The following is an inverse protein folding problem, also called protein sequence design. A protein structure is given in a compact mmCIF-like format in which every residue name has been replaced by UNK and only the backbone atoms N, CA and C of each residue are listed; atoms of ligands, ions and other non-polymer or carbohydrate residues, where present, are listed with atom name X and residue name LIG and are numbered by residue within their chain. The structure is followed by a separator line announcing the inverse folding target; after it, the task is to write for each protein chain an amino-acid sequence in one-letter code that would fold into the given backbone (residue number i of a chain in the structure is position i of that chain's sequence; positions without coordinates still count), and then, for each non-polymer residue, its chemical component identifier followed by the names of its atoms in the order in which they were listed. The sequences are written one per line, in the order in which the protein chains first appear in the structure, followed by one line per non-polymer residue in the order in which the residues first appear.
data_IF_065608919465
#
_entry.id   IF_065608919465
#
_cell.length_a   1.000
_cell.length_b   1.000
_cell.length_c   1.000
_cell.angle_alpha   90.00
_cell.angle_beta   90.00
_cell.angle_gamma   90.00
#
_symmetry.space_group_name_H-M   'P 1'
#
loop_
_entity.id
_entity.type
_entity.pdbx_description
1 polymer ?
#
# COMPACT_ATOMS: atom_id res chain seq x y z
N UNK A 1 52.31 -15.06 -23.55
CA UNK A 1 50.92 -14.71 -23.95
C UNK A 1 50.54 -15.44 -22.56
N UNK A 2 50.21 -13.92 -21.62
CA UNK A 2 49.97 -13.92 -19.80
C UNK A 2 48.52 -14.71 -19.82
N UNK A 3 48.15 -15.73 -19.41
CA UNK A 3 47.11 -16.56 -18.87
C UNK A 3 46.32 -15.54 -17.37
N UNK A 4 44.85 -14.58 -18.03
CA UNK A 4 44.43 -13.64 -16.73
C UNK A 4 44.37 -14.86 -15.59
N UNK A 5 44.60 -13.75 -14.32
CA UNK A 5 45.24 -14.71 -12.80
C UNK A 5 43.48 -15.36 -13.04
N UNK A 6 43.09 -16.40 -11.98
CA UNK A 6 42.28 -16.39 -11.24
C UNK A 6 41.62 -15.49 -10.48
N UNK A 7 42.52 -15.32 -9.90
CA UNK A 7 42.36 -13.74 -8.91
C UNK A 7 41.68 -12.71 -9.21
N UNK A 8 41.86 -12.55 -10.62
CA UNK A 8 41.69 -11.05 -11.30
C UNK A 8 39.57 -11.68 -11.56
N UNK A 9 39.54 -12.75 -11.76
CA UNK A 9 38.28 -13.31 -12.21
C UNK A 9 37.61 -13.47 -10.86
N UNK A 10 38.22 -13.81 -9.76
CA UNK A 10 37.08 -13.70 -8.46
C UNK A 10 37.33 -12.58 -7.80
N UNK A 11 37.88 -11.41 -7.88
CA UNK A 11 37.97 -9.84 -7.99
C UNK A 11 36.54 -9.46 -8.72
N UNK A 12 36.76 -9.46 -9.63
CA UNK A 12 35.58 -9.14 -10.94
C UNK A 12 34.39 -10.11 -9.85
N UNK A 13 34.12 -11.03 -9.56
CA UNK A 13 33.02 -11.94 -9.33
C UNK A 13 32.05 -11.05 -7.86
N UNK A 14 33.27 -11.08 -7.00
CA UNK A 14 33.00 -10.64 -5.90
C UNK A 14 32.73 -9.15 -5.94
N UNK A 15 33.10 -7.82 -6.82
CA UNK A 15 32.83 -6.59 -7.16
C UNK A 15 31.47 -6.62 -7.67
N UNK A 16 31.07 -7.63 -8.56
CA UNK A 16 29.42 -7.80 -8.93
C UNK A 16 28.60 -8.09 -7.67
N UNK A 17 29.00 -8.88 -6.95
CA UNK A 17 28.30 -9.37 -6.11
C UNK A 17 27.98 -8.45 -4.81
N UNK A 18 29.07 -7.44 -4.73
CA UNK A 18 28.73 -6.35 -3.80
C UNK A 18 27.63 -5.34 -4.06
N UNK A 19 27.41 -5.32 -5.52
CA UNK A 19 26.80 -4.61 -5.84
C UNK A 19 25.14 -5.17 -5.68
N UNK A 20 24.59 -6.49 -5.43
CA UNK A 20 23.48 -7.11 -5.44
C UNK A 20 22.79 -6.82 -3.93
N UNK A 21 23.27 -6.42 -3.12
CA UNK A 21 22.96 -6.30 -1.65
C UNK A 21 22.14 -4.58 -0.76
N UNK A 22 20.85 -4.45 -1.85
CA UNK A 22 20.04 -2.83 -1.44
C UNK A 22 19.05 -3.76 -1.32
N UNK A 23 19.02 -3.74 0.46
CA UNK A 23 17.49 -3.77 1.03
C UNK A 23 16.83 -2.63 0.54
N UNK A 24 15.16 -3.20 -0.30
CA UNK A 24 14.35 -2.48 -0.31
C UNK A 24 14.14 -2.00 0.93
N UNK A 25 13.85 -0.53 1.27
CA UNK A 25 13.31 -0.24 1.92
C UNK A 25 11.37 0.11 1.97
N UNK A 26 10.83 -0.70 2.78
CA UNK A 26 9.24 -0.53 2.37
C UNK A 26 8.65 0.73 3.49
N UNK A 27 7.82 1.54 2.97
CA UNK A 27 7.17 1.99 3.65
C UNK A 27 6.04 1.87 4.01
N UNK A 28 5.34 1.90 4.82
CA UNK A 28 4.22 1.76 5.22
C UNK A 28 3.05 3.23 5.48
N UNK A 29 2.46 3.64 4.45
CA UNK A 29 1.05 4.53 4.93
C UNK A 29 -0.24 4.26 5.30
N UNK A 30 -1.00 4.34 6.38
CA UNK A 30 -2.02 4.58 6.74
C UNK A 30 -2.92 6.05 6.42
N UNK A 31 -4.37 6.00 6.00
CA UNK A 31 -5.10 6.64 5.31
C UNK A 31 -6.73 6.22 5.82
N UNK A 32 -7.25 7.41 6.22
CA UNK A 32 -8.64 7.63 6.10
C UNK A 32 -9.69 7.60 4.85
N UNK A 33 -10.32 6.69 4.60
CA UNK A 33 -10.89 6.33 2.86
C UNK A 33 -12.31 7.03 3.28
N UNK A 34 -12.78 7.96 2.50
CA UNK A 34 -13.88 8.72 1.98
C UNK A 34 -14.38 7.63 0.83
N UNK A 35 -15.17 6.87 1.31
CA UNK A 35 -15.79 6.32 0.21
C UNK A 35 -16.81 6.82 -0.82
N UNK A 36 -16.98 6.91 -2.27
CA UNK A 36 -17.81 7.40 -3.27
C UNK A 36 -19.39 6.98 -2.69
N UNK A 37 -19.79 5.78 -1.88
CA UNK A 37 -21.13 5.65 -1.95
C UNK A 37 -20.55 4.04 -0.54
N UNK A 38 -21.48 4.70 0.81
CA UNK A 38 -21.64 3.74 1.87
C UNK A 38 -22.73 3.76 2.43
N UNK A 39 -23.22 2.62 3.18
CA UNK A 39 -24.43 2.37 4.12
C UNK A 39 -24.14 1.31 4.68
N UNK A 40 -24.43 1.22 5.99
CA UNK A 40 -24.30 0.47 6.69
C UNK A 40 -26.36 0.12 7.28
N UNK A 41 -26.58 -1.84 6.79
CA UNK A 41 -27.67 -2.08 7.29
C UNK A 41 -27.73 -3.14 8.35
N UNK A 42 -28.54 -2.48 9.75
CA UNK A 42 -28.96 -3.79 10.92
C UNK A 42 -29.71 -4.53 10.33
N UNK A 43 -29.46 -6.09 10.51
CA UNK A 43 -30.23 -7.01 10.12
C UNK A 43 -30.37 -8.13 10.93
N UNK A 44 -30.99 -9.40 11.82
CA UNK A 44 -30.53 -10.65 12.18
C UNK A 44 -29.25 -10.32 13.45
N UNK A 45 -29.60 -9.16 14.36
CA UNK A 45 -28.60 -9.06 14.94
C UNK A 45 -27.15 -8.61 14.51
N UNK A 46 -27.16 -8.35 13.18
CA UNK A 46 -25.64 -8.29 12.63
C UNK A 46 -26.02 -6.87 11.75
N UNK A 47 -24.83 -6.00 11.93
CA UNK A 47 -24.65 -4.80 10.58
C UNK A 47 -23.94 -5.16 9.66
N UNK A 48 -24.45 -5.09 8.05
CA UNK A 48 -24.29 -5.27 7.16
C UNK A 48 -23.32 -3.94 6.24
N UNK A 49 -22.47 -3.90 6.25
CA UNK A 49 -21.36 -2.67 5.68
C UNK A 49 -21.36 -3.04 4.35
N UNK A 50 -21.51 -2.04 3.10
CA UNK A 50 -21.53 -1.79 1.57
C UNK A 50 -20.79 -0.72 1.97
N UNK A 51 -19.50 -0.28 0.80
CA UNK A 51 -18.47 0.89 0.32
C UNK A 51 -18.47 0.75 -1.29
N UNK A 52 -18.53 1.54 -1.43
CA UNK A 52 -17.32 1.71 -3.05
C UNK A 52 -16.44 2.63 -2.84
N UNK A 53 -15.46 2.37 -3.61
CA UNK A 53 -14.29 3.28 -3.93
C UNK A 53 -13.24 3.11 -5.21
N UNK A 54 -12.77 4.04 -5.28
CA UNK A 54 -11.53 4.34 -6.24
C UNK A 54 -10.67 4.05 -6.54
N UNK A 55 -9.82 2.84 -6.28
CA UNK A 55 -8.46 2.27 -5.26
C UNK A 55 -7.76 2.93 -6.86
N UNK A 56 -6.48 3.57 -5.85
CA UNK A 56 -5.47 4.07 -7.46
C UNK A 56 -4.35 2.71 -6.90
N UNK A 57 -4.22 2.21 -5.90
CA UNK A 57 -2.93 1.95 -5.12
C UNK A 57 -3.31 0.07 -5.46
N UNK A 58 -2.72 -1.46 -5.85
CA UNK A 58 -2.67 -2.38 -6.22
C UNK A 58 -2.03 -2.93 -4.88
N UNK A 59 -1.10 -2.22 -4.07
CA UNK A 59 -0.95 -2.75 -3.17
C UNK A 59 -1.21 -2.42 -1.74
N UNK A 60 -2.64 -2.45 -1.26
CA UNK A 60 -3.49 -2.10 0.20
C UNK A 60 -4.61 -2.84 0.14
N UNK A 61 -4.52 -2.22 1.54
CA UNK A 61 -5.90 -3.46 2.46
C UNK A 61 -6.48 -2.34 3.19
N UNK A 62 -7.56 -2.53 2.87
CA UNK A 62 -8.96 -1.92 3.98
C UNK A 62 -8.86 -2.50 5.42
N UNK A 63 -8.78 -1.72 5.91
CA UNK A 63 -9.00 -2.09 8.03
C UNK A 63 -10.43 -1.34 8.22
N UNK A 64 -11.33 -2.33 8.71
CA UNK A 64 -12.46 -2.04 8.75
C UNK A 64 -12.83 -2.02 10.77
N UNK A 65 -13.03 -0.56 10.91
CA UNK A 65 -12.82 -0.02 12.33
C UNK A 65 -14.34 0.24 13.07
N UNK A 66 -14.61 -0.18 14.32
CA UNK A 66 -16.16 0.31 14.53
C UNK A 66 -15.53 0.89 15.94
N UNK A 67 -16.29 1.61 16.41
CA UNK A 67 -16.59 2.48 17.36
C UNK A 67 -18.41 2.35 18.16
N UNK A 68 -18.29 2.76 19.12
CA UNK A 68 -19.08 2.98 20.30
C UNK A 68 -19.06 4.43 20.72
N UNK A 69 -18.32 5.17 20.74
CA UNK A 69 -18.55 6.88 20.84
C UNK A 69 -17.68 7.23 19.84
N UNK A 70 -17.41 6.59 18.58
CA UNK A 70 -16.78 7.70 17.74
C UNK A 70 -15.31 8.35 18.06
N UNK A 71 -14.90 7.89 19.10
CA UNK A 71 -13.67 8.35 19.71
C UNK A 71 -12.60 7.25 19.27
N UNK A 72 -13.20 6.19 20.02
CA UNK A 72 -12.49 4.61 20.49
C UNK A 72 -12.40 3.59 19.13
N UNK A 73 -11.85 3.74 18.38
CA UNK A 73 -12.17 2.83 17.58
C UNK A 73 -11.35 1.76 17.70
N UNK A 74 -11.74 0.13 17.53
CA UNK A 74 -11.68 -1.04 17.38
C UNK A 74 -11.09 -1.85 15.95
N UNK A 75 -10.26 -2.48 15.62
CA UNK A 75 -10.39 -3.56 14.26
C UNK A 75 -11.32 -4.75 14.53
N UNK A 76 -11.93 -4.84 13.58
CA UNK A 76 -13.33 -5.54 13.57
C UNK A 76 -12.69 -6.54 12.57
N UNK A 77 -12.07 -6.23 11.22
CA UNK A 77 -11.66 -6.99 10.09
C UNK A 77 -10.68 -6.41 9.26
N UNK A 78 -10.87 -6.87 8.25
CA UNK A 78 -9.86 -6.37 6.98
C UNK A 78 -10.39 -6.60 5.87
N UNK A 79 -10.16 -6.27 4.36
CA UNK A 79 -10.45 -6.81 3.26
C UNK A 79 -9.42 -6.57 1.88
N UNK A 80 -8.72 -7.33 1.85
CA UNK A 80 -7.91 -6.85 0.09
C UNK A 80 -8.74 -5.85 -0.19
N UNK A 81 -7.48 -4.85 -1.12
CA UNK A 81 -8.12 -4.00 -2.07
C UNK A 81 -7.52 -4.09 -3.19
N UNK A 82 -7.97 -3.93 -3.94
CA UNK A 82 -7.73 -4.01 -5.77
C UNK A 82 -8.04 -2.52 -6.15
N UNK A 83 -6.47 -2.31 -7.15
CA UNK A 83 -6.56 -1.22 -7.76
C UNK A 83 -7.88 -0.96 -8.49
N UNK A 84 -8.64 -0.13 -9.13
CA UNK A 84 -9.69 -0.10 -9.44
C UNK A 84 -9.30 0.25 -11.08
N UNK A 85 -9.93 -0.78 -12.13
CA UNK A 85 -9.82 -1.16 -13.36
C UNK A 85 -10.60 0.67 -14.16
N UNK A 86 -9.52 1.17 -14.95
CA UNK A 86 -9.62 2.60 -15.40
C UNK A 86 -10.87 3.35 -14.86
N UNK A 87 -10.61 3.80 -13.97
CA UNK A 87 -11.52 4.42 -12.64
C UNK A 87 -12.79 4.13 -12.17
N UNK A 88 -13.10 2.55 -12.42
CA UNK A 88 -14.72 2.07 -12.24
C UNK A 88 -14.58 1.80 -10.49
N UNK A 89 -15.77 2.34 -9.99
CA UNK A 89 -15.61 1.87 -8.51
C UNK A 89 -15.84 0.17 -8.41
N UNK A 90 -15.25 0.17 -7.58
CA UNK A 90 -15.11 -1.09 -6.70
C UNK A 90 -15.69 -1.53 -5.58
N UNK A 91 -17.15 -2.38 -5.36
CA UNK A 91 -17.77 -2.29 -3.87
C UNK A 91 -17.28 -3.53 -3.44
N UNK A 92 -17.03 -3.57 -1.93
CA UNK A 92 -16.98 -4.01 -1.21
C UNK A 92 -18.15 -4.31 0.24
N UNK A 93 -18.37 -5.47 0.64
CA UNK A 93 -19.29 -5.81 1.75
C UNK A 93 -18.10 -6.17 3.24
N UNK A 94 -18.42 -6.11 4.15
CA UNK A 94 -18.36 -6.88 5.34
C UNK A 94 -19.12 -6.89 6.31
N UNK A 95 -19.31 -8.07 6.88
CA UNK A 95 -20.40 -8.10 8.14
C UNK A 95 -19.63 -8.28 9.42
N UNK A 96 -20.31 -7.75 10.24
CA UNK A 96 -20.08 -7.06 11.75
C UNK A 96 -21.14 -8.17 12.32
N UNK A 97 -20.67 -9.30 12.46
CA UNK A 97 -21.55 -10.64 13.26
C UNK A 97 -21.45 -10.27 14.17
N UNK A 98 -20.96 -9.62 15.73
CA UNK A 98 -21.65 -9.27 16.65
C UNK A 98 -21.66 -7.90 17.13
N UNK A 99 -22.46 -6.96 16.30
CA UNK A 99 -22.44 -5.67 16.95
C UNK A 99 -22.36 -4.78 18.17
N UNK A 100 -22.24 -3.87 18.66
CA UNK A 100 -22.66 -3.94 19.76
C UNK A 100 -23.30 -3.44 20.28
N UNK A 101 -23.81 -3.83 21.64
CA UNK A 101 -25.57 -2.84 21.98
C UNK A 101 -25.50 -0.96 21.71
N UNK A 102 -26.18 -0.58 21.07
CA UNK A 102 -26.54 0.71 20.78
C UNK A 102 -25.60 1.38 19.54
N UNK A 103 -24.91 2.54 19.74
CA UNK A 103 -24.94 3.08 18.54
C UNK A 103 -23.17 2.61 18.04
N UNK A 104 -23.28 2.23 16.93
CA UNK A 104 -22.40 1.45 15.85
C UNK A 104 -21.46 2.80 14.74
N UNK A 105 -20.71 2.98 15.59
CA UNK A 105 -19.73 4.43 14.15
C UNK A 105 -18.98 2.83 13.69
N UNK A 106 -18.57 2.96 12.00
CA UNK A 106 -17.89 2.62 11.33
C UNK A 106 -17.14 3.41 10.83
N UNK A 107 -15.56 3.11 10.32
CA UNK A 107 -14.60 3.77 9.54
C UNK A 107 -14.08 2.82 8.79
N UNK A 108 -13.29 3.35 7.78
CA UNK A 108 -12.39 2.70 6.90
C UNK A 108 -11.08 3.26 6.90
N UNK A 109 -10.50 2.80 7.23
CA UNK A 109 -8.34 2.63 7.03
C UNK A 109 -8.08 2.42 6.13
N UNK A 110 -7.28 2.58 5.08
CA UNK A 110 -6.06 2.09 4.26
C UNK A 110 -5.11 1.93 4.88
N UNK A 111 -4.59 0.62 4.46
CA UNK A 111 -2.95 0.58 4.59
C UNK A 111 -2.07 0.19 3.17
N UNK A 112 -1.59 0.82 2.91
CA UNK A 112 -0.89 1.29 1.70
C UNK A 112 0.82 1.11 1.88
N UNK A 113 1.35 -0.08 1.07
CA UNK A 113 2.77 -0.85 0.69
C UNK A 113 3.32 -0.12 -0.18
N UNK A 114 4.24 1.34 0.24
CA UNK A 114 4.57 1.76 -0.78
C UNK A 114 6.12 1.38 -1.07
N UNK A 115 6.77 0.93 -2.14
CA UNK A 115 7.94 0.76 -2.20
C UNK A 115 8.70 2.39 -2.23
N UNK A 116 9.60 2.50 -0.88
CA UNK A 116 10.67 3.58 -1.19
C UNK A 116 11.53 3.24 -2.77
N UNK A 117 11.02 4.86 -3.46
CA UNK A 117 11.35 4.67 -4.59
C UNK A 117 13.13 5.04 -4.11
N UNK A 118 13.76 4.00 -5.04
CA UNK A 118 15.46 4.14 -4.65
C UNK A 118 15.36 5.35 -5.32
N UNK A 119 16.19 6.28 -4.21
CA UNK A 119 16.45 7.76 -4.88
C UNK A 119 17.33 7.97 -6.38
N UNK A 120 16.43 7.93 -7.41
CA UNK A 120 16.89 7.71 -8.92
C UNK A 120 17.44 9.73 -8.52
N UNK A 121 18.66 9.51 -8.89
CA UNK A 121 19.10 10.95 -9.00
C UNK A 121 18.76 11.61 -10.04
N UNK A 122 18.37 13.23 -9.58
CA UNK A 122 17.91 13.82 -11.61
C UNK A 122 18.74 13.87 -12.07
N UNK A 123 18.60 13.44 -13.42
CA UNK A 123 19.86 13.23 -14.70
C UNK A 123 20.99 14.52 -14.49
N UNK A 124 21.88 14.60 -14.33
CA UNK A 124 22.76 16.02 -15.20
C UNK A 124 22.60 16.62 -16.24
N UNK A 125 22.59 17.79 -16.13
CA UNK A 125 22.09 18.20 -17.53
C UNK A 125 23.88 18.75 -18.01
N UNK A 126 24.35 18.12 -18.97
CA UNK A 126 25.72 18.22 -19.11
C UNK A 126 25.68 19.17 -20.31
N UNK A 127 25.82 20.51 -19.90
CA UNK A 127 25.95 21.66 -20.97
C UNK A 127 27.52 21.67 -21.47
N UNK A 128 27.86 20.97 -22.90
CA UNK A 128 28.71 21.40 -23.58
C UNK A 128 28.57 22.32 -24.32
N UNK A 129 29.31 23.31 -23.35
CA UNK A 129 30.01 24.79 -24.01
C UNK A 129 31.04 24.16 -25.07
N UNK A 130 30.03 24.72 -26.66
CA UNK A 130 31.30 24.69 -28.21
C UNK A 130 31.77 26.03 -27.71
N UNK A 131 33.40 25.99 -27.72
CA UNK A 131 34.13 27.11 -27.89
C UNK A 131 34.18 26.98 -29.58
N UNK A 132 34.19 28.25 -30.10
CA UNK A 132 34.50 28.71 -31.10
C UNK A 132 36.03 28.94 -31.60
#
# INVERSE_FOLDING_TARGET
MNKPSALLFFLLFVLNLSIYSQSENLEIKEEIVTPVKHWVKPAEGKNYLLWTVIEKYDNCIYLIERSSNNTDWEMIGYKDAYKSPGDIPLAYYFTDEEPLNGNNFYRLKRVILLKSASAESNPIEIITVKTN
#
